data_IF_846854914126
#
_entry.id   IF_846854914126
#
_cell.length_a   1.000
_cell.length_b   1.000
_cell.length_c   1.000
_cell.angle_alpha   90.00
_cell.angle_beta   90.00
_cell.angle_gamma   90.00
#
_symmetry.space_group_name_H-M   'P 1'
#
loop_
_entity.id
_entity.type
_entity.pdbx_description
1 polymer ?
#
# COMPACT_ATOMS: atom_id res chain seq x y z
N UNK A 1 -20.35 -7.42 -1.77
CA UNK A 1 -19.59 -7.20 -0.71
C UNK A 1 -18.50 -6.06 -1.52
N UNK A 2 -18.46 -4.88 -0.18
CA UNK A 2 -16.95 -3.52 -0.69
C UNK A 2 -16.50 -4.20 -0.44
N UNK A 3 -14.71 -4.13 -1.71
CA UNK A 3 -13.52 -4.25 -1.46
C UNK A 3 -12.86 -3.32 -0.71
N UNK A 4 -12.01 -3.02 -0.04
CA UNK A 4 -11.97 -1.75 0.75
C UNK A 4 -10.45 -1.95 0.40
N UNK A 5 -9.44 -1.14 1.15
CA UNK A 5 -7.98 -0.88 1.52
C UNK A 5 -8.02 -2.44 2.67
N UNK A 6 -7.23 -2.96 2.95
CA UNK A 6 -6.82 -3.97 4.29
C UNK A 6 -5.41 -3.73 4.57
N UNK A 7 -5.28 -3.86 5.86
CA UNK A 7 -3.50 -3.65 5.87
C UNK A 7 -2.99 -4.52 5.64
N UNK A 8 -1.73 -4.87 5.30
CA UNK A 8 -0.84 -5.38 4.85
C UNK A 8 -1.11 -6.19 2.98
N UNK A 9 -2.49 -5.56 2.73
CA UNK A 9 -2.42 -6.20 1.14
C UNK A 9 -1.70 -5.56 0.07
N UNK A 10 -0.93 -6.23 -0.63
CA UNK A 10 -0.21 -5.84 -1.82
C UNK A 10 -0.91 -5.10 -3.09
N UNK A 11 -1.00 -4.15 -3.54
CA UNK A 11 -1.51 -3.56 -4.43
C UNK A 11 -0.13 -3.05 -5.26
N UNK A 12 -0.90 -2.41 -6.78
CA UNK A 12 -0.16 -2.12 -8.07
C UNK A 12 -1.21 -0.66 -8.27
N UNK A 13 -0.05 0.17 -8.99
CA UNK A 13 -0.76 1.04 -9.81
C UNK A 13 0.14 2.15 -11.01
N UNK A 14 -0.37 1.80 -11.61
CA UNK A 14 0.31 2.15 -12.86
C UNK A 14 2.00 1.72 -13.48
N UNK A 15 2.47 0.37 -12.55
CA UNK A 15 3.51 -0.17 -13.06
C UNK A 15 4.34 0.17 -11.39
N UNK A 16 3.40 0.58 -10.55
CA UNK A 16 4.35 0.64 -9.18
C UNK A 16 3.80 -0.17 -7.82
N UNK A 17 4.28 -0.89 -7.10
CA UNK A 17 3.88 -1.47 -6.37
C UNK A 17 4.02 -1.20 -4.77
N UNK A 18 3.39 -1.71 -4.07
CA UNK A 18 2.95 -1.00 -2.70
C UNK A 18 2.46 -2.15 -2.04
N UNK A 19 2.34 -1.66 -0.66
CA UNK A 19 1.49 -2.39 0.23
C UNK A 19 0.92 -1.65 1.12
N UNK A 20 -0.58 -1.35 1.79
CA UNK A 20 -0.93 -1.34 2.72
C UNK A 20 -1.00 -1.30 3.94
N UNK A 21 0.03 -0.09 4.34
CA UNK A 21 0.37 -0.09 5.86
C UNK A 21 -0.87 0.77 6.95
N UNK A 22 -0.60 0.50 8.50
CA UNK A 22 -1.40 1.43 9.17
C UNK A 22 -0.84 3.01 8.93
N UNK A 23 -1.45 3.76 9.48
CA UNK A 23 -1.31 4.93 10.06
C UNK A 23 -0.66 4.69 11.61
N UNK A 24 0.73 5.09 11.87
CA UNK A 24 1.02 4.79 13.59
C UNK A 24 0.54 5.98 14.61
N UNK A 25 -0.06 7.12 13.74
CA UNK A 25 -0.72 8.37 14.17
C UNK A 25 -2.09 8.41 14.19
N UNK A 26 -2.67 7.44 13.54
CA UNK A 26 -4.47 7.45 13.63
C UNK A 26 -4.88 6.52 14.75
N UNK A 27 -5.80 7.25 15.81
CA UNK A 27 -6.51 6.42 16.77
C UNK A 27 -7.40 5.13 16.13
N UNK A 28 -8.16 5.78 15.14
CA UNK A 28 -8.78 5.17 14.22
C UNK A 28 -8.97 3.87 13.23
N UNK A 29 -7.25 3.39 12.98
CA UNK A 29 -7.06 2.08 12.47
C UNK A 29 -7.95 2.45 11.03
N UNK A 30 -7.59 3.70 10.37
CA UNK A 30 -7.93 4.01 8.68
C UNK A 30 -7.00 3.10 7.86
N UNK A 31 -7.48 2.36 7.08
CA UNK A 31 -6.62 1.64 6.31
C UNK A 31 -6.84 2.66 4.50
N UNK A 32 -5.72 2.37 4.17
CA UNK A 32 -5.63 2.76 2.93
C UNK A 32 -4.23 4.38 2.58
N UNK A 33 -3.24 3.95 3.54
CA UNK A 33 -2.04 4.20 3.68
C UNK A 33 -1.47 3.36 2.82
N UNK A 34 -0.43 3.86 1.55
CA UNK A 34 0.17 2.71 0.52
C UNK A 34 1.64 2.98 0.95
N UNK A 35 2.74 2.36 1.01
CA UNK A 35 3.66 2.75 1.18
C UNK A 35 4.26 1.90 -0.19
N UNK A 36 4.81 2.45 -1.36
CA UNK A 36 5.45 2.19 -2.12
C UNK A 36 7.11 1.41 -2.15
N UNK A 37 7.00 1.06 -3.11
CA UNK A 37 8.45 -0.14 -3.24
C UNK A 37 9.39 0.62 -3.75
N UNK A 38 9.59 1.42 -2.92
CA UNK A 38 10.99 2.68 -3.25
C UNK A 38 12.03 2.49 -2.40
N UNK A 39 13.45 2.56 -2.69
CA UNK A 39 14.30 2.73 -1.85
C UNK A 39 14.63 4.10 -0.70
N UNK A 40 13.05 4.82 -1.33
CA UNK A 40 13.21 6.29 -0.25
C UNK A 40 11.90 6.24 0.41
N UNK A 41 12.58 6.29 2.10
CA UNK A 41 11.53 6.09 3.43
C UNK A 41 9.66 6.88 2.98
N UNK A 42 10.02 8.39 2.56
CA UNK A 42 8.79 9.02 2.61
C UNK A 42 8.25 8.85 1.54
N UNK A 43 8.16 7.79 0.91
CA UNK A 43 7.29 7.27 -0.39
C UNK A 43 6.29 6.73 0.07
N UNK A 44 5.42 7.34 0.84
CA UNK A 44 3.66 7.10 1.35
C UNK A 44 2.69 7.81 0.86
N UNK A 45 1.63 7.11 0.51
CA UNK A 45 1.05 8.06 -0.46
C UNK A 45 -0.88 7.67 0.39
N UNK A 46 -1.40 8.56 0.56
CA UNK A 46 -2.73 8.53 1.44
C UNK A 46 -4.25 8.03 0.30
N UNK A 47 -4.57 7.06 0.80
CA UNK A 47 -5.56 6.57 -0.45
C UNK A 47 -6.46 6.24 0.45
N UNK A 48 -6.70 6.96 1.85
CA UNK A 48 -8.02 6.21 2.59
C UNK A 48 -9.19 6.94 2.29
N UNK A 49 -10.05 5.69 2.52
CA UNK A 49 -11.52 6.12 1.36
C UNK A 49 -11.60 6.13 0.42
N UNK A 50 -10.74 6.23 -0.49
CA UNK A 50 -10.47 6.47 -2.44
C UNK A 50 -10.25 5.05 -2.92
N UNK A 51 -10.59 3.94 -2.38
CA UNK A 51 -10.68 2.60 -2.90
C UNK A 51 -11.52 2.53 -4.35
N UNK A 52 -12.28 3.30 -4.35
CA UNK A 52 -13.24 2.88 -5.95
C UNK A 52 -12.33 4.04 -6.66
N UNK A 53 -11.74 5.20 -6.15
CA UNK A 53 -10.66 6.05 -7.08
C UNK A 53 -9.50 5.18 -8.03
N UNK A 54 -8.78 4.68 -6.72
CA UNK A 54 -7.54 3.65 -7.10
C UNK A 54 -7.96 2.81 -8.21
N UNK A 55 -8.85 2.11 -7.69
CA UNK A 55 -9.42 0.89 -8.81
C UNK A 55 -10.11 1.50 -10.14
N UNK A 56 -10.71 2.73 -10.36
CA UNK A 56 -10.79 2.97 -11.53
C UNK A 56 -9.70 4.07 -12.22
N UNK A 57 -8.38 4.26 -11.44
CA UNK A 57 -7.24 4.67 -12.08
C UNK A 57 -6.70 3.52 -12.76
N UNK A 58 -7.28 2.33 -12.14
CA UNK A 58 -6.69 0.96 -12.88
C UNK A 58 -5.06 0.00 -11.54
N UNK A 59 -6.01 0.64 -10.41
CA UNK A 59 -5.19 0.35 -9.70
C UNK A 59 -5.50 -1.28 -9.19
N UNK A 60 -5.06 -2.04 -8.71
CA UNK A 60 -4.91 -3.86 -8.41
C UNK A 60 -4.78 -4.07 -6.98
N UNK A 61 -5.13 -5.02 -6.38
CA UNK A 61 -4.59 -5.74 -5.67
C UNK A 61 -4.16 -7.19 -6.49
N UNK A 62 -2.69 -7.13 -6.20
CA UNK A 62 -1.79 -8.44 -6.77
C UNK A 62 -1.62 -9.53 -5.98
N UNK A 63 -0.74 -10.02 -6.59
CA UNK A 63 -0.27 -11.59 -5.49
C UNK A 63 0.76 -11.18 -4.54
N UNK A 64 -0.16 -12.04 -3.39
CA UNK A 64 0.59 -11.65 -2.13
C UNK A 64 1.32 -12.22 -1.81
N UNK A 65 1.88 -13.06 -2.83
CA UNK A 65 3.12 -13.74 -2.47
C UNK A 65 4.68 -13.16 -3.29
N UNK A 66 4.55 -11.65 -4.05
CA UNK A 66 4.94 -10.71 -4.71
C UNK A 66 5.99 -10.28 -3.94
N UNK A 67 7.30 -10.79 -4.48
CA UNK A 67 8.52 -10.10 -3.52
C UNK A 67 8.77 -8.14 -3.56
N UNK A 68 8.67 -7.92 -2.80
CA UNK A 68 8.98 -6.22 -2.89
C UNK A 68 10.81 -5.86 -3.02
N UNK A 69 11.18 -5.03 -4.04
CA UNK A 69 12.81 -4.99 -3.90
C UNK A 69 13.17 -4.42 -2.35
N UNK A 70 12.47 -3.01 -1.98
CA UNK A 70 13.32 -2.39 -1.16
C UNK A 70 12.43 -2.18 0.15
N UNK A 71 11.11 -2.98 -0.02
CA UNK A 71 10.16 -2.65 1.52
C UNK A 71 10.05 -4.17 1.63
N UNK A 72 9.84 -4.43 2.89
CA UNK A 72 9.31 -5.57 3.12
C UNK A 72 7.82 -5.65 3.50
N UNK A 73 6.99 -6.81 3.56
CA UNK A 73 5.69 -7.18 3.32
C UNK A 73 4.93 -5.95 4.74
N UNK A 74 5.76 -5.49 5.63
CA UNK A 74 4.75 -4.60 6.52
C UNK A 74 5.34 -3.19 6.23
N UNK A 75 5.97 -2.80 4.78
CA UNK A 75 6.56 -1.68 4.51
C UNK A 75 8.28 -0.93 5.58
N UNK A 76 8.57 -1.57 5.94
CA UNK A 76 9.72 -1.05 6.26
C UNK A 76 10.58 -1.37 5.64
N UNK A 77 11.45 -0.46 5.44
CA UNK A 77 13.14 -0.86 4.48
C UNK A 77 13.03 -2.06 4.91
N UNK A 78 13.63 -2.90 3.53
CA UNK A 78 14.80 -3.97 3.41
C UNK A 78 15.75 -2.86 3.60
N UNK A 79 16.62 -3.20 4.88
CA UNK A 79 18.14 -2.65 4.94
C UNK A 79 19.05 -2.16 3.73
N UNK A 80 18.87 -0.65 4.02
CA UNK A 80 19.63 0.13 3.14
C UNK A 80 21.24 -0.20 3.05
#
# INVERSE_FOLDING_TARGET
>A
MIVDFTLGIKVSLNGEFGVVINSVTDENNLCGLIRWDTSTISDIEDWRGQFGTFISLGGKIINQDYEFKFINNNGTLKNG
#
